data_IF_426966638632
#
_entry.id   IF_426966638632
#
_cell.length_a   1.000
_cell.length_b   1.000
_cell.length_c   1.000
_cell.angle_alpha   90.00
_cell.angle_beta   90.00
_cell.angle_gamma   90.00
#
_symmetry.space_group_name_H-M   'P 1'
#
loop_
_entity.id
_entity.type
_entity.pdbx_description
1 polymer ?
#
# COMPACT_ATOMS: atom_id res chain seq x y z
N UNK A 1 -4.62 27.60 1.71
CA UNK A 1 -5.43 26.89 0.03
C UNK A 1 -6.26 25.76 0.49
N UNK A 2 -7.07 25.79 -0.53
CA UNK A 2 -8.47 24.78 -0.31
C UNK A 2 -7.46 23.77 -1.24
N UNK A 3 -7.89 22.82 -0.13
CA UNK A 3 -7.60 21.16 -0.67
C UNK A 3 -8.70 20.66 -0.70
N UNK A 4 -8.77 19.42 -1.34
CA UNK A 4 -10.11 18.40 -1.32
C UNK A 4 -9.16 16.90 -1.83
N UNK A 5 -9.88 16.01 -1.28
CA UNK A 5 -9.39 14.64 -1.24
C UNK A 5 -10.79 13.51 -1.63
N UNK A 6 -10.23 12.23 -2.24
CA UNK A 6 -11.75 11.33 -2.27
C UNK A 6 -10.73 10.03 -2.08
N UNK A 7 -11.38 9.27 -1.21
CA UNK A 7 -10.47 7.70 -0.84
C UNK A 7 -9.20 7.90 -0.50
N UNK A 8 -8.74 9.04 -0.26
CA UNK A 8 -6.71 8.77 -0.40
C UNK A 8 -6.84 8.35 1.05
N UNK A 9 -5.33 7.32 1.29
CA UNK A 9 -5.15 6.57 2.17
C UNK A 9 -4.85 7.49 3.35
N UNK A 10 -4.98 6.92 4.72
CA UNK A 10 -4.59 7.72 5.97
C UNK A 10 -5.06 9.19 6.37
N UNK A 11 -6.17 9.74 5.52
CA UNK A 11 -6.50 10.82 5.50
C UNK A 11 -7.68 11.09 6.49
N UNK A 12 -8.27 10.31 7.46
CA UNK A 12 -9.01 10.31 8.32
C UNK A 12 -8.39 11.85 9.69
N UNK A 13 -8.75 12.47 10.21
CA UNK A 13 -8.98 13.66 10.78
C UNK A 13 -7.23 14.92 9.74
N UNK A 14 -7.06 14.56 8.99
CA UNK A 14 -5.80 15.19 8.53
C UNK A 14 -6.97 16.42 7.57
N UNK A 15 -5.84 17.64 7.73
CA UNK A 15 -6.31 18.82 7.89
C UNK A 15 -6.17 19.33 6.03
N UNK A 16 -7.52 18.97 5.85
CA UNK A 16 -8.26 19.16 4.57
C UNK A 16 -9.24 19.64 4.33
N UNK A 17 -9.85 20.34 3.71
CA UNK A 17 -11.08 21.57 3.33
C UNK A 17 -11.99 20.51 2.68
N UNK A 18 -11.89 19.59 1.94
CA UNK A 18 -12.74 18.72 1.24
C UNK A 18 -12.51 17.49 1.28
N UNK A 19 -12.76 16.33 2.79
CA UNK A 19 -12.17 15.60 2.39
C UNK A 19 -13.34 14.44 2.64
N UNK A 20 -13.67 13.52 1.36
CA UNK A 20 -13.84 12.24 1.41
C UNK A 20 -13.16 11.12 2.03
N UNK A 21 -13.02 10.63 3.25
CA UNK A 21 -11.72 9.56 4.00
C UNK A 21 -12.26 8.63 3.11
N UNK A 22 -11.04 7.31 3.24
CA UNK A 22 -10.87 6.77 3.35
C UNK A 22 -11.13 5.39 4.12
N UNK A 23 -11.88 4.95 4.62
CA UNK A 23 -12.39 3.95 5.68
C UNK A 23 -12.90 2.82 5.86
N UNK A 24 -12.86 1.49 6.54
CA UNK A 24 -13.47 0.44 6.39
C UNK A 24 -13.22 -0.17 7.60
N UNK A 25 -14.37 -1.00 8.76
CA UNK A 25 -14.01 -2.01 9.60
C UNK A 25 -15.02 -3.02 9.89
N UNK A 26 -16.12 -3.30 9.90
CA UNK A 26 -16.89 -4.49 9.09
C UNK A 26 -17.67 -4.42 8.34
N UNK A 27 -17.41 -3.80 7.24
CA UNK A 27 -18.50 -3.78 6.07
C UNK A 27 -19.69 -4.20 6.14
N UNK A 28 -20.27 -3.15 7.16
CA UNK A 28 -21.80 -3.24 7.52
C UNK A 28 -22.56 -2.24 6.60
N UNK A 29 -24.18 -1.91 6.40
CA UNK A 29 -24.62 -0.90 6.34
C UNK A 29 -24.44 0.71 7.34
N UNK A 30 -23.72 0.14 8.52
CA UNK A 30 -23.29 1.24 9.47
C UNK A 30 -21.87 1.48 8.97
N UNK A 31 -21.02 1.07 8.08
CA UNK A 31 -19.98 1.73 8.34
C UNK A 31 -19.95 2.86 7.36
N UNK A 32 -21.07 3.21 6.34
CA UNK A 32 -21.42 4.59 5.50
C UNK A 32 -21.64 5.58 6.87
N UNK A 33 -21.99 5.33 7.70
CA UNK A 33 -22.54 6.33 8.68
C UNK A 33 -21.02 6.99 9.31
N UNK A 34 -20.41 6.22 8.84
CA UNK A 34 -18.64 6.79 9.77
C UNK A 34 -18.05 7.17 8.84
N UNK A 35 -17.62 6.41 7.44
CA UNK A 35 -17.45 7.59 6.27
C UNK A 35 -18.38 9.01 6.22
N UNK A 36 -19.55 9.41 6.71
CA UNK A 36 -20.02 9.83 6.22
C UNK A 36 -19.79 11.55 7.45
N UNK A 37 -19.78 11.07 8.61
CA UNK A 37 -19.20 11.20 10.17
C UNK A 37 -17.31 11.71 10.03
N UNK A 38 -16.79 11.04 9.84
CA UNK A 38 -15.42 11.46 9.39
C UNK A 38 -15.16 12.16 8.51
N UNK A 39 -15.82 12.47 7.34
CA UNK A 39 -15.64 13.08 6.17
C UNK A 39 -15.83 14.48 6.42
N UNK A 40 -15.29 15.67 5.99
CA UNK A 40 -16.14 16.87 6.18
C UNK A 40 -17.44 17.09 5.93
N UNK A 41 -18.07 17.25 7.14
CA UNK A 41 -19.64 17.46 7.51
C UNK A 41 -20.53 17.94 6.37
N UNK A 42 -21.25 17.21 5.65
CA UNK A 42 -22.44 17.79 4.69
C UNK A 42 -21.68 17.43 3.72
N UNK A 43 -20.12 17.13 3.35
CA UNK A 43 -19.80 16.98 1.78
C UNK A 43 -20.51 15.58 1.24
N UNK A 44 -20.16 14.50 2.28
CA UNK A 44 -20.87 13.46 1.32
C UNK A 44 -22.34 13.42 0.94
N UNK A 45 -22.97 13.91 1.70
CA UNK A 45 -24.67 13.99 1.31
C UNK A 45 -24.57 15.04 0.07
N UNK A 46 -24.22 16.34 0.12
CA UNK A 46 -24.00 17.08 -1.15
C UNK A 46 -23.52 16.36 -2.38
N UNK A 47 -22.35 15.62 -2.20
CA UNK A 47 -22.01 15.12 -3.30
C UNK A 47 -22.39 13.73 -4.12
N UNK A 48 -23.21 12.64 -2.90
CA UNK A 48 -24.24 11.80 -3.12
C UNK A 48 -25.50 12.51 -3.84
N UNK A 49 -26.06 13.61 -3.55
CA UNK A 49 -27.18 14.34 -4.18
C UNK A 49 -27.17 14.79 -5.98
N UNK A 50 -25.91 14.99 -6.17
CA UNK A 50 -25.29 15.31 -7.24
C UNK A 50 -24.81 14.15 -8.19
N UNK A 51 -24.20 12.90 -7.89
CA UNK A 51 -23.64 11.94 -8.86
C UNK A 51 -23.63 10.74 -8.18
N UNK A 52 -24.44 10.38 -7.10
CA UNK A 52 -25.69 8.86 -7.06
C UNK A 52 -24.49 8.61 -5.40
N UNK A 53 -24.96 7.59 -5.01
CA UNK A 53 -24.49 6.88 -3.56
C UNK A 53 -23.00 7.02 -3.48
N UNK A 54 -22.09 7.18 -2.77
CA UNK A 54 -20.78 6.44 -2.65
C UNK A 54 -20.53 5.07 -1.98
N UNK A 55 -19.34 4.54 -2.68
CA UNK A 55 -18.96 3.10 -2.58
C UNK A 55 -18.80 2.70 -0.87
N UNK A 56 -18.77 1.23 -1.11
CA UNK A 56 -18.53 0.75 0.29
C UNK A 56 -17.61 1.43 0.43
N UNK A 57 -17.13 1.47 1.62
CA UNK A 57 -15.44 1.81 2.08
C UNK A 57 -14.47 0.45 2.22
N UNK A 58 -15.18 -0.78 2.28
CA UNK A 58 -14.50 -2.04 1.82
C UNK A 58 -14.81 -2.04 0.25
N UNK A 59 -15.44 -1.69 -0.23
CA UNK A 59 -15.59 -1.65 -2.17
C UNK A 59 -14.26 -1.56 -2.87
N UNK A 60 -13.47 -2.13 -2.62
CA UNK A 60 -12.27 -2.03 -3.37
C UNK A 60 -12.04 -1.95 -5.19
N UNK A 61 -13.25 -2.57 -5.76
CA UNK A 61 -13.55 -3.15 -6.72
C UNK A 61 -13.40 -1.98 -8.15
N UNK A 62 -13.32 -2.12 -9.15
CA UNK A 62 -13.17 -1.26 -9.95
C UNK A 62 -14.49 -0.38 -10.59
N UNK A 63 -15.51 -1.51 -10.15
CA UNK A 63 -17.15 -0.84 -9.69
C UNK A 63 -16.59 0.23 -8.95
N UNK A 64 -16.43 -0.03 -7.82
CA UNK A 64 -15.72 0.73 -6.87
C UNK A 64 -15.38 2.43 -7.55
N UNK A 65 -14.51 2.28 -7.94
CA UNK A 65 -13.44 3.08 -8.63
C UNK A 65 -14.30 4.37 -9.54
N UNK A 66 -14.83 3.31 -10.35
CA UNK A 66 -16.14 4.52 -11.22
C UNK A 66 -16.98 5.07 -10.39
N UNK A 67 -17.30 5.00 -9.33
CA UNK A 67 -18.13 6.11 -8.47
C UNK A 67 -17.13 7.01 -7.93
N UNK A 68 -15.78 6.17 -7.39
CA UNK A 68 -15.21 7.63 -6.52
C UNK A 68 -14.45 8.88 -7.90
N UNK A 69 -14.50 8.47 -8.98
CA UNK A 69 -14.40 9.23 -10.06
C UNK A 69 -15.13 10.01 -10.12
N UNK A 70 -16.28 9.47 -10.27
CA UNK A 70 -17.34 10.67 -9.94
C UNK A 70 -17.55 11.84 -8.87
N UNK A 71 -16.99 11.72 -7.76
CA UNK A 71 -17.24 11.90 -6.34
C UNK A 71 -16.01 13.06 -6.67
N UNK A 72 -14.62 12.43 -7.52
CA UNK A 72 -13.44 13.26 -7.66
C UNK A 72 -13.73 14.67 -8.61
N UNK A 73 -14.45 14.36 -9.95
CA UNK A 73 -15.20 15.38 -10.73
C UNK A 73 -15.79 15.89 -10.37
N UNK A 74 -16.90 15.53 -9.12
CA UNK A 74 -17.94 16.49 -8.43
C UNK A 74 -17.21 17.85 -7.82
N UNK A 75 -15.88 17.04 -6.95
CA UNK A 75 -14.82 17.98 -5.79
C UNK A 75 -13.94 19.14 -6.73
N UNK A 76 -13.46 18.61 -8.16
CA UNK A 76 -13.11 19.72 -8.90
C UNK A 76 -13.90 20.84 -9.52
N UNK A 77 -15.35 20.45 -9.59
CA UNK A 77 -16.12 21.07 -10.62
C UNK A 77 -16.77 22.31 -8.99
N UNK A 78 -17.16 21.68 -8.41
CA UNK A 78 -17.96 22.41 -7.07
C UNK A 78 -16.82 22.93 -6.51
N UNK A 79 -16.03 22.57 -5.41
CA UNK A 79 -15.24 22.97 -4.55
C UNK A 79 -13.93 23.82 -4.92
N UNK A 80 -13.81 23.31 -6.45
CA UNK A 80 -12.59 24.11 -7.09
C UNK A 80 -10.97 24.33 -6.08
N UNK A 81 -10.57 22.93 -5.52
CA UNK A 81 -9.58 22.66 -4.74
C UNK A 81 -8.08 23.31 -5.46
N UNK A 82 -6.85 23.88 -4.98
CA UNK A 82 -5.43 24.19 -5.33
C UNK A 82 -5.27 23.17 -5.16
N UNK A 83 -5.04 22.12 -4.77
CA UNK A 83 -4.91 20.86 -4.54
C UNK A 83 -5.81 19.50 -4.55
N UNK A 84 -5.29 18.88 -5.24
CA UNK A 84 -6.44 17.35 -4.77
C UNK A 84 -5.83 15.74 -5.05
N UNK A 85 -6.44 14.84 -3.97
CA UNK A 85 -5.62 13.64 -4.11
C UNK A 85 -6.91 12.57 -4.15
N UNK A 86 -6.76 11.33 -5.29
CA UNK A 86 -7.16 10.79 -5.93
C UNK A 86 -6.84 9.27 -5.49
N UNK A 87 -7.30 8.32 -4.91
CA UNK A 87 -7.29 7.21 -5.15
C UNK A 87 -8.01 5.90 -5.82
N UNK A 88 -7.78 5.47 -6.01
CA UNK A 88 -8.16 4.23 -7.15
C UNK A 88 -7.63 2.57 -6.45
N UNK A 89 -8.29 1.56 -6.44
CA UNK A 89 -8.32 0.22 -5.46
C UNK A 89 -7.96 -0.84 -6.85
N UNK A 90 -8.69 -0.60 -7.43
CA UNK A 90 -9.11 -1.90 -8.01
C UNK A 90 -8.03 -2.38 -9.00
N UNK A 91 -7.56 -2.34 -9.50
CA UNK A 91 -5.93 -3.12 -9.63
C UNK A 91 -5.30 -4.25 -8.72
N UNK A 92 -4.96 -2.86 -7.62
CA UNK A 92 -4.63 -3.91 -6.27
C UNK A 92 -5.72 -5.12 -6.12
N UNK A 93 -7.07 -5.28 -6.03
CA UNK A 93 -7.98 -6.19 -5.63
C UNK A 93 -8.03 -6.90 -7.06
N UNK A 94 -7.73 -6.84 -8.46
CA UNK A 94 -7.47 -7.91 -9.26
C UNK A 94 -5.99 -8.21 -9.36
N UNK A 95 -5.22 -7.84 -9.27
CA UNK A 95 -3.76 -8.68 -8.60
C UNK A 95 -3.65 -9.27 -7.76
N UNK A 96 -4.18 -9.08 -6.95
CA UNK A 96 -4.09 -10.45 -5.35
C UNK A 96 -5.34 -11.24 -6.01
N UNK A 97 -6.34 -11.68 -7.00
CA UNK A 97 -7.34 -12.38 -6.99
C UNK A 97 -6.38 -13.50 -8.14
N UNK A 98 -5.92 -12.46 -9.52
CA UNK A 98 -5.58 -13.11 -10.06
C UNK A 98 -4.19 -12.84 -10.57
N UNK A 99 -3.53 -12.68 -10.02
CA UNK A 99 -1.80 -12.39 -10.50
C UNK A 99 -1.91 -10.88 -11.31
N UNK A 100 -0.53 -10.54 -11.02
CA UNK A 100 0.19 -9.47 -12.23
C UNK A 100 -0.17 -9.72 -13.37
N UNK A 101 0.07 -8.59 -14.46
CA UNK A 101 -0.01 -9.54 -15.80
C UNK A 101 -1.32 -10.25 -15.99
N UNK A 102 -2.00 -10.87 -15.22
CA UNK A 102 -3.04 -11.18 -15.74
C UNK A 102 -4.08 -10.22 -17.13
N UNK A 103 -5.26 -11.17 -17.60
CA UNK A 103 -6.40 -10.31 -18.47
C UNK A 103 -6.99 -9.43 -17.69
N UNK A 104 -8.18 -9.97 -16.59
CA UNK A 104 -8.16 -9.27 -15.89
C UNK A 104 -7.77 -7.66 -15.08
N UNK A 105 -6.07 -8.39 -14.75
CA UNK A 105 -5.28 -7.28 -14.20
C UNK A 105 -5.15 -5.73 -15.80
N UNK A 106 -4.77 -6.51 -16.91
CA UNK A 106 -5.10 -5.46 -17.69
C UNK A 106 -6.37 -5.05 -18.29
N UNK A 107 -7.86 -5.82 -17.67
CA UNK A 107 -8.70 -4.63 -17.95
C UNK A 107 -9.13 -3.40 -17.02
N UNK A 108 -8.51 -4.06 -16.04
CA UNK A 108 -8.51 -2.72 -14.53
C UNK A 108 -7.46 -1.69 -15.02
N UNK A 109 -6.92 -2.10 -15.13
CA UNK A 109 -5.65 -0.91 -15.50
C UNK A 109 -6.71 -0.08 -16.98
N UNK A 110 -7.06 -0.51 -17.79
CA UNK A 110 -7.47 -0.13 -19.08
C UNK A 110 -9.21 1.19 -18.21
N UNK A 111 -9.30 0.16 -17.58
CA UNK A 111 -10.70 1.26 -16.97
C UNK A 111 -9.62 2.43 -16.12
N UNK A 112 -9.01 2.11 -15.14
CA UNK A 112 -8.53 2.91 -14.36
C UNK A 112 -8.34 3.90 -15.02
N UNK A 113 -7.28 3.68 -16.07
CA UNK A 113 -6.60 4.85 -17.18
C UNK A 113 -7.95 5.64 -17.50
N UNK A 114 -9.18 5.29 -18.37
CA UNK A 114 -10.48 5.55 -18.41
C UNK A 114 -10.41 6.74 -17.51
N UNK A 115 -10.73 6.58 -15.75
CA UNK A 115 -10.85 6.93 -14.91
C UNK A 115 -9.82 8.36 -14.67
N UNK A 116 -8.82 7.97 -14.49
CA UNK A 116 -7.78 9.25 -14.62
C UNK A 116 -7.76 10.25 -15.71
N UNK A 117 -8.28 9.51 -16.55
CA UNK A 117 -8.96 10.86 -17.93
C UNK A 117 -9.77 11.53 -17.62
N UNK A 118 -10.85 10.73 -16.66
CA UNK A 118 -12.07 11.71 -16.42
C UNK A 118 -11.45 12.57 -15.28
N UNK A 119 -10.50 12.01 -14.46
CA UNK A 119 -10.18 13.49 -13.36
C UNK A 119 -9.28 14.22 -13.71
N UNK A 120 -8.94 14.01 -14.64
CA UNK A 120 -7.34 14.99 -15.28
C UNK A 120 -8.06 16.05 -16.56
N UNK A 121 -9.09 15.26 -17.05
CA UNK A 121 -10.20 16.34 -17.62
C UNK A 121 -10.94 17.66 -16.95
N UNK A 122 -11.38 17.13 -16.11
CA UNK A 122 -11.85 18.01 -14.94
C UNK A 122 -10.82 19.10 -14.47
N UNK A 123 -9.78 18.37 -14.08
CA UNK A 123 -8.51 19.03 -13.61
C UNK A 123 -8.02 20.48 -14.53
N UNK A 124 -7.90 19.84 -15.20
CA UNK A 124 -7.05 20.60 -16.84
C UNK A 124 -8.27 21.80 -17.13
N UNK A 125 -9.86 21.45 -17.07
CA UNK A 125 -10.96 22.75 -17.35
C UNK A 125 -10.55 23.73 -16.40
N UNK A 126 -10.53 22.98 -14.71
CA UNK A 126 -10.33 23.93 -13.59
C UNK A 126 -9.14 24.91 -13.89
N UNK A 127 -8.27 24.58 -13.93
CA UNK A 127 -7.11 24.87 -14.03
C UNK A 127 -7.10 26.03 -15.27
N UNK A 128 -7.49 26.15 -16.32
CA UNK A 128 -7.85 26.96 -17.52
C UNK A 128 -6.41 26.49 -18.34
N UNK A 129 -6.08 24.83 -18.15
CA UNK A 129 -4.87 23.75 -19.14
C UNK A 129 -3.54 24.20 -18.22
N UNK A 130 -3.46 24.11 -16.96
CA UNK A 130 -2.81 24.88 -16.12
C UNK A 130 -2.63 23.93 -15.05
N UNK A 131 -3.38 22.97 -15.15
CA UNK A 131 -3.61 21.70 -13.87
C UNK A 131 -2.24 20.72 -14.29
N UNK A 132 -1.11 20.60 -12.97
CA UNK A 132 -0.21 19.82 -12.80
C UNK A 132 -1.22 18.36 -12.70
N UNK A 133 -0.81 17.22 -13.25
CA UNK A 133 -1.10 15.78 -13.25
C UNK A 133 -0.27 14.76 -12.38
N UNK A 134 0.15 14.19 -11.57
CA UNK A 134 0.63 13.48 -10.84
C UNK A 134 0.29 12.00 -10.88
N UNK A 135 0.11 11.43 -10.96
CA UNK A 135 -0.10 9.90 -11.13
C UNK A 135 0.98 8.93 -10.48
N UNK A 136 0.61 8.29 -9.36
CA UNK A 136 1.61 7.76 -8.33
C UNK A 136 1.21 6.33 -8.26
N UNK A 137 1.93 5.44 -8.02
CA UNK A 137 1.38 4.18 -7.49
C UNK A 137 2.79 3.77 -5.86
N UNK A 138 1.94 3.44 -4.82
CA UNK A 138 2.49 2.75 -3.03
C UNK A 138 3.53 1.56 -3.90
N UNK A 139 2.95 0.90 -4.34
CA UNK A 139 3.71 -0.29 -4.74
C UNK A 139 3.72 -1.04 -5.97
N UNK A 140 4.60 -1.89 -6.44
CA UNK A 140 4.30 -2.77 -7.50
C UNK A 140 3.92 -3.96 -7.09
N UNK A 141 4.46 -5.23 -8.17
CA UNK A 141 3.47 -6.56 -7.40
C UNK A 141 4.10 -7.86 -8.41
N UNK A 142 4.42 -8.95 -7.29
CA UNK A 142 4.78 -10.02 -7.61
C UNK A 142 3.66 -10.90 -8.07
N UNK A 143 3.79 -12.15 -8.77
CA UNK A 143 2.71 -13.23 -9.15
C UNK A 143 3.69 -14.14 -7.70
N UNK A 144 2.65 -14.87 -7.27
CA UNK A 144 2.72 -15.89 -6.03
C UNK A 144 1.79 -17.04 -6.45
N UNK A 145 2.93 -18.28 -6.10
CA UNK A 145 2.05 -19.60 -6.71
C UNK A 145 2.49 -20.38 -5.09
N UNK A 146 3.10 -20.29 -4.09
CA UNK A 146 3.57 -20.98 -2.83
C UNK A 146 3.34 -19.92 -1.50
N UNK A 147 3.29 -20.95 -0.51
CA UNK A 147 3.44 -19.57 0.76
C UNK A 147 4.33 -20.66 1.80
N UNK A 148 4.71 -19.60 2.62
CA UNK A 148 5.87 -20.35 3.36
C UNK A 148 5.38 -19.39 4.77
N UNK A 149 4.55 -20.72 5.53
CA UNK A 149 4.33 -20.86 7.16
C UNK A 149 5.29 -20.30 8.03
N UNK A 150 5.84 -19.33 8.34
CA UNK A 150 6.69 -19.22 9.21
C UNK A 150 6.68 -19.15 10.58
N UNK A 151 5.30 -19.04 10.99
CA UNK A 151 5.07 -19.35 12.32
C UNK A 151 4.48 -20.92 12.53
N UNK A 152 4.34 -21.73 11.49
CA UNK A 152 4.81 -23.54 11.93
C UNK A 152 6.33 -23.84 12.08
N UNK A 153 6.98 -23.08 11.30
CA UNK A 153 8.66 -23.53 11.27
C UNK A 153 9.16 -22.70 12.98
N UNK A 154 8.59 -21.55 13.75
CA UNK A 154 8.88 -21.45 15.06
C UNK A 154 8.06 -22.25 15.95
N UNK A 155 6.85 -22.56 15.64
CA UNK A 155 6.37 -23.78 16.24
C UNK A 155 7.06 -24.91 16.47
N UNK A 156 7.30 -25.47 15.27
CA UNK A 156 8.22 -26.85 15.87
C UNK A 156 9.76 -26.72 16.41
N UNK A 157 9.83 -25.62 16.33
CA UNK A 157 11.20 -24.72 17.11
C UNK A 157 11.27 -25.14 18.71
N UNK A 158 9.58 -24.94 19.12
CA UNK A 158 8.90 -24.54 20.63
C UNK A 158 8.85 -23.06 20.67
N UNK A 159 9.37 -22.48 19.91
CA UNK A 159 9.16 -20.74 20.56
C UNK A 159 7.64 -20.42 19.96
N UNK A 160 6.80 -21.28 19.24
CA UNK A 160 5.24 -20.92 19.66
C UNK A 160 4.51 -22.65 20.08
N UNK A 161 3.81 -21.98 21.36
CA UNK A 161 2.86 -22.69 21.78
C UNK A 161 1.07 -22.77 21.21
N UNK A 162 0.78 -24.12 20.85
CA UNK A 162 -0.95 -23.55 20.41
C UNK A 162 -1.58 -24.44 21.76
N UNK A 163 -2.96 -24.11 21.27
CA UNK A 163 -4.02 -24.99 22.52
C UNK A 163 -4.35 -26.00 21.44
N UNK A 164 -5.08 -27.21 22.04
CA UNK A 164 -6.02 -28.04 21.45
C UNK A 164 -6.70 -27.86 20.06
N UNK A 165 -6.92 -26.32 19.97
CA UNK A 165 -7.77 -25.48 18.76
C UNK A 165 -6.70 -25.37 17.52
N UNK A 166 -5.37 -25.58 18.10
CA UNK A 166 -4.01 -24.60 17.23
C UNK A 166 -4.24 -23.44 17.10
N UNK A 167 -4.73 -22.37 18.52
CA UNK A 167 -4.82 -21.17 18.58
C UNK A 167 -3.23 -21.10 19.81
N UNK A 168 -2.68 -19.79 19.04
CA UNK A 168 -1.93 -19.56 20.18
C UNK A 168 -1.89 -19.35 21.54
N UNK A 169 -1.47 -20.41 22.19
CA UNK A 169 -1.67 -19.95 23.91
C UNK A 169 -0.10 -19.18 24.43
N UNK A 170 1.16 -19.67 23.58
CA UNK A 170 2.40 -18.58 23.87
C UNK A 170 3.21 -18.46 23.28
N UNK A 171 3.91 -17.64 22.47
CA UNK A 171 4.91 -17.25 22.12
C UNK A 171 6.45 -16.50 22.43
N UNK A 172 7.58 -17.26 22.25
CA UNK A 172 8.53 -15.99 22.62
C UNK A 172 9.20 -15.87 21.33
N UNK A 173 8.71 -16.24 20.01
CA UNK A 173 9.02 -15.37 18.53
C UNK A 173 7.80 -15.72 17.52
N UNK A 174 7.16 -14.62 17.16
CA UNK A 174 5.97 -14.80 16.39
C UNK A 174 6.62 -14.03 15.14
N UNK A 175 6.11 -14.39 13.75
CA UNK A 175 5.68 -13.53 12.61
C UNK A 175 5.37 -12.91 12.23
N UNK A 176 5.39 -11.52 11.73
CA UNK A 176 4.15 -10.35 11.39
C UNK A 176 4.55 -10.28 9.85
N UNK A 177 3.76 -11.43 9.19
CA UNK A 177 4.10 -11.26 7.63
C UNK A 177 3.15 -9.83 6.90
N UNK A 178 4.02 -9.61 5.79
CA UNK A 178 2.80 -8.46 5.32
C UNK A 178 3.04 -9.13 3.80
N UNK A 179 2.61 -9.97 3.14
CA UNK A 179 2.84 -10.32 1.93
C UNK A 179 4.08 -10.82 1.69
N UNK A 180 5.23 -10.17 0.80
CA UNK A 180 6.49 -10.58 0.50
C UNK A 180 7.70 -11.08 1.83
N UNK A 181 7.26 -10.04 2.94
CA UNK A 181 8.01 -10.02 3.94
C UNK A 181 7.75 -10.19 5.37
N UNK A 182 8.16 -10.33 6.20
CA UNK A 182 7.58 -10.34 7.37
C UNK A 182 8.72 -9.69 8.61
N UNK A 183 8.41 -8.73 9.61
CA UNK A 183 8.66 -8.76 11.02
C UNK A 183 8.84 -9.71 11.94
N UNK A 184 9.99 -10.11 12.28
CA UNK A 184 9.81 -11.28 13.21
C UNK A 184 10.27 -10.88 14.69
N UNK A 185 9.18 -10.51 15.30
CA UNK A 185 9.08 -10.06 17.02
C UNK A 185 9.71 -11.14 18.25
N UNK A 186 10.17 -10.43 19.05
CA UNK A 186 10.95 -11.45 19.65
C UNK A 186 9.75 -10.90 21.14
N UNK A 187 8.74 -11.53 21.42
CA UNK A 187 7.99 -11.31 23.10
C UNK A 187 8.63 -10.51 23.94
N UNK A 188 9.79 -11.24 24.46
CA UNK A 188 10.87 -10.45 25.41
C UNK A 188 12.39 -10.34 24.69
N UNK A 189 12.70 -8.93 24.28
CA UNK A 189 13.95 -8.43 23.41
C UNK A 189 15.10 -8.95 24.29
N UNK A 190 14.63 -9.19 25.44
CA UNK A 190 16.31 -9.89 25.87
C UNK A 190 16.29 -11.24 26.05
N UNK A 191 15.48 -11.61 25.72
CA UNK A 191 15.20 -13.83 25.65
C UNK A 191 16.24 -14.04 24.28
N UNK A 192 17.18 -13.93 24.86
CA UNK A 192 18.90 -14.51 23.99
C UNK A 192 18.08 -15.75 23.27
N UNK A 193 17.84 -16.81 24.13
CA UNK A 193 18.19 -18.13 23.96
C UNK A 193 16.79 -18.18 22.48
N UNK A 194 15.49 -17.28 22.78
CA UNK A 194 14.61 -17.05 21.89
C UNK A 194 15.23 -16.66 20.67
N UNK A 195 15.90 -15.71 20.95
CA UNK A 195 16.67 -15.22 19.43
C UNK A 195 17.77 -16.26 18.68
N UNK A 196 18.29 -16.69 19.72
CA UNK A 196 19.24 -17.85 18.82
C UNK A 196 18.36 -18.65 18.14
N UNK A 197 17.26 -19.32 18.65
CA UNK A 197 16.69 -20.34 18.05
C UNK A 197 15.72 -20.04 16.85
N UNK A 198 15.55 -18.50 17.24
CA UNK A 198 15.09 -17.98 15.46
C UNK A 198 16.31 -17.84 14.40
N UNK A 199 17.40 -17.46 15.04
CA UNK A 199 18.00 -17.46 14.09
C UNK A 199 18.61 -18.71 13.18
N UNK A 200 18.47 -19.61 14.32
CA UNK A 200 19.03 -21.07 13.61
C UNK A 200 17.74 -21.62 12.69
N UNK A 201 16.53 -21.52 13.22
CA UNK A 201 15.13 -21.76 11.57
C UNK A 201 15.16 -21.07 11.14
N UNK A 202 15.98 -19.73 11.20
CA UNK A 202 16.12 -19.45 9.45
C UNK A 202 17.23 -19.22 8.78
N UNK A 203 18.15 -19.42 9.51
CA UNK A 203 19.28 -19.73 8.95
C UNK A 203 19.17 -20.95 7.81
N UNK A 204 18.50 -21.89 9.01
CA UNK A 204 17.76 -23.26 8.55
C UNK A 204 16.91 -23.19 6.97
N UNK A 205 16.15 -22.87 7.07
CA UNK A 205 15.10 -22.33 5.71
C UNK A 205 16.19 -21.62 4.87
N UNK A 206 16.97 -20.77 4.96
CA UNK A 206 17.45 -19.71 4.03
C UNK A 206 18.59 -21.01 3.16
N UNK A 207 19.05 -21.77 3.88
CA UNK A 207 20.34 -23.03 3.11
C UNK A 207 19.33 -24.04 2.77
N UNK A 208 17.90 -24.11 2.68
CA UNK A 208 17.07 -24.93 1.98
C UNK A 208 16.47 -24.13 0.79
N UNK A 209 17.05 -24.34 -0.60
CA UNK A 209 16.70 -24.18 -2.02
C UNK A 209 14.89 -23.63 -2.01
N UNK A 210 14.47 -25.04 -1.65
CA UNK A 210 13.20 -25.07 -1.79
C UNK A 210 12.05 -24.64 0.04
N UNK A 211 12.89 -23.79 0.47
CA UNK A 211 12.03 -23.30 1.58
C UNK A 211 11.20 -21.77 1.21
N UNK A 212 11.16 -21.18 -0.04
CA UNK A 212 11.26 -19.81 -0.45
C UNK A 212 11.62 -18.61 0.43
N UNK A 213 12.01 -19.01 1.49
CA UNK A 213 13.00 -17.80 2.05
C UNK A 213 14.16 -17.28 1.60
N UNK A 214 14.01 -15.80 1.12
CA UNK A 214 15.35 -14.98 0.45
C UNK A 214 16.28 -14.40 1.39
N UNK A 215 16.53 -13.21 1.72
CA UNK A 215 16.99 -12.35 2.85
C UNK A 215 16.58 -12.54 4.10
N UNK A 216 17.54 -12.11 5.31
CA UNK A 216 17.06 -12.55 6.49
C UNK A 216 17.81 -10.73 7.11
N UNK A 217 17.85 -10.09 7.97
CA UNK A 217 18.51 -8.76 7.93
C UNK A 217 18.18 -9.00 10.34
N UNK A 218 19.44 -8.91 11.06
CA UNK A 218 18.95 -8.59 12.20
C UNK A 218 19.57 -7.52 13.31
N UNK A 219 19.16 -6.75 14.23
CA UNK A 219 19.81 -5.56 14.64
C UNK A 219 19.76 -4.97 14.10
N UNK A 220 20.84 -3.43 13.66
CA UNK A 220 21.43 -2.96 13.12
C UNK A 220 20.67 -2.86 11.75
N UNK A 221 20.92 -3.72 10.75
CA UNK A 221 20.61 -4.17 9.27
C UNK A 221 19.21 -4.02 9.13
N UNK A 222 18.34 -4.94 10.23
CA UNK A 222 17.00 -4.77 10.24
C UNK A 222 16.25 -3.40 10.63
N UNK A 223 17.15 -2.54 11.47
CA UNK A 223 16.31 -1.18 11.57
C UNK A 223 16.77 -0.38 10.61
N UNK A 224 17.63 -0.56 9.91
CA UNK A 224 18.10 0.21 9.00
C UNK A 224 16.91 0.13 7.52
N UNK A 225 16.72 -0.89 7.26
CA UNK A 225 14.73 -0.65 6.60
C UNK A 225 13.80 -0.42 6.68
N UNK A 226 14.13 0.29 7.64
CA UNK A 226 12.68 1.05 8.51
C UNK A 226 11.49 0.28 8.73
N UNK A 227 10.32 0.63 8.64
CA UNK A 227 9.01 0.34 8.69
C UNK A 227 8.75 -0.69 9.85
N UNK A 228 9.74 -1.47 10.25
CA UNK A 228 9.58 -2.37 11.78
C UNK A 228 10.87 -1.76 12.86
N UNK A 229 10.42 -0.89 13.79
CA UNK A 229 11.58 -0.55 14.54
C UNK A 229 11.72 -1.34 15.74
N UNK A 230 10.51 -2.50 16.16
CA UNK A 230 10.82 -3.07 16.99
C UNK A 230 10.98 -4.47 16.58
N UNK A 231 11.45 -5.00 15.54
CA UNK A 231 11.80 -6.23 14.86
C UNK A 231 13.08 -6.51 15.40
N UNK A 232 12.87 -7.99 15.60
CA UNK A 232 14.04 -8.42 16.44
C UNK A 232 15.31 -9.10 14.88
N UNK A 233 14.25 -9.13 13.75
CA UNK A 233 14.74 -9.81 12.38
C UNK A 233 13.49 -8.81 11.42
N UNK A 234 14.38 -8.90 10.38
CA UNK A 234 12.99 -8.41 8.98
C UNK A 234 13.54 -10.07 7.67
N UNK A 235 12.74 -10.55 7.32
CA UNK A 235 13.12 -11.10 6.54
C UNK A 235 12.18 -10.81 4.65
N UNK A 236 12.73 -11.73 4.10
CA UNK A 236 12.27 -11.66 2.26
C UNK A 236 11.80 -12.86 1.95
N UNK A 237 10.81 -13.14 1.39
CA UNK A 237 10.76 -14.52 0.93
C UNK A 237 11.06 -13.99 -0.89
N UNK A 238 11.69 -15.09 -1.30
CA UNK A 238 11.87 -15.15 -2.86
C UNK A 238 10.70 -15.06 -3.50
N UNK A 239 10.56 -14.38 -4.97
CA UNK A 239 9.84 -14.55 -5.69
C UNK A 239 9.07 -15.59 -6.25
N UNK A 240 7.40 -15.39 -6.41
CA UNK A 240 6.60 -16.70 -6.49
C UNK A 240 6.46 -16.87 -4.81
N UNK A 241 7.12 -17.20 -3.95
CA UNK A 241 6.17 -16.72 -2.63
C UNK A 241 6.11 -15.99 -2.31
N UNK A 242 4.81 -16.07 -1.05
CA UNK A 242 4.20 -14.92 -0.17
C UNK A 242 4.37 -15.32 1.12
N UNK A 243 4.42 -14.93 2.22
CA UNK A 243 4.51 -15.41 3.65
C UNK A 243 3.18 -15.26 4.14
N UNK A 244 2.92 -16.29 5.12
CA UNK A 244 1.45 -16.45 5.44
C UNK A 244 1.35 -16.57 6.98
N UNK A 245 0.76 -16.27 7.80
CA UNK A 245 1.02 -16.31 9.26
C UNK A 245 0.26 -17.35 9.66
N UNK A 246 0.44 -18.60 8.59
CA UNK A 246 0.22 -19.80 8.74
C UNK A 246 0.50 -20.38 10.41
N UNK A 247 0.15 -21.13 11.35
CA UNK A 247 0.78 -22.10 12.38
C UNK A 247 0.53 -23.33 12.06
N UNK A 248 -0.17 -24.19 11.21
CA UNK A 248 -0.35 -25.59 10.70
C UNK A 248 -0.12 -26.30 9.91
N UNK A 249 0.01 -27.09 9.72
CA UNK A 249 0.46 -27.50 8.34
C UNK A 249 2.38 -27.51 7.80
N UNK A 250 2.36 -27.80 6.63
CA UNK A 250 3.87 -27.57 5.68
C UNK A 250 4.35 -26.23 5.99
N UNK A 251 5.86 -26.46 6.83
CA UNK A 251 6.97 -24.64 6.71
C UNK A 251 5.89 -24.34 4.69
N UNK A 252 5.73 -24.99 3.85
CA UNK A 252 5.89 -24.66 2.63
C UNK A 252 4.81 -25.58 1.71
N UNK A 253 4.08 -24.75 1.30
CA UNK A 253 2.79 -25.23 0.79
C UNK A 253 2.61 -24.71 -0.72
N UNK A 254 1.98 -25.41 -1.44
CA UNK A 254 1.30 -24.58 -3.00
C UNK A 254 0.10 -23.60 -2.21
N UNK A 255 0.27 -22.47 -2.86
CA UNK A 255 -0.89 -21.42 -2.87
C UNK A 255 -1.69 -20.99 -4.11
N UNK A 256 -2.64 -20.66 -3.97
CA UNK A 256 -3.54 -20.16 -4.92
C UNK A 256 -2.71 -19.15 -6.47
N UNK A 257 -2.76 -19.60 -7.44
CA UNK A 257 -1.81 -18.44 -8.34
C UNK A 257 -2.55 -17.00 -8.09
N UNK A 258 -1.63 -16.00 -7.59
CA UNK A 258 -2.26 -15.25 -7.34
C UNK A 258 -1.04 -14.26 -7.14
N UNK A 259 -1.81 -12.78 -7.06
CA UNK A 259 -0.64 -11.55 -6.59
C UNK A 259 -0.64 -11.48 -5.33
N UNK A 260 1.01 -10.85 -4.40
CA UNK A 260 1.00 -9.78 -3.38
C UNK A 260 2.42 -9.01 -3.97
N UNK A 261 1.95 -8.10 -2.89
CA UNK A 261 3.22 -7.02 -2.59
C UNK A 261 3.68 -7.23 -0.89
N UNK A 262 4.58 -6.10 -0.68
CA UNK A 262 5.06 -5.81 0.78
C UNK A 262 6.80 -6.84 0.80
N UNK A 263 6.96 -6.91 -0.62
CA UNK A 263 8.47 -7.65 -0.67
C UNK A 263 9.65 -5.98 -0.13
N UNK A 264 10.57 -7.07 0.10
CA UNK A 264 11.83 -6.09 0.42
C UNK A 264 11.84 -4.85 -0.64
N UNK A 265 12.23 -3.14 -0.16
CA UNK A 265 12.65 -2.60 -1.51
C UNK A 265 13.21 -2.40 -2.33
N UNK A 266 14.42 -2.96 -2.04
CA UNK A 266 15.40 -3.43 -3.15
C UNK A 266 14.64 -4.15 -4.53
N UNK A 267 13.56 -5.49 -4.27
CA UNK A 267 13.05 -6.16 -5.65
C UNK A 267 12.33 -4.99 -6.00
N UNK A 268 13.02 -4.70 -7.39
CA UNK A 268 12.41 -4.49 -8.28
C UNK A 268 11.08 -4.63 -9.01
N UNK A 269 10.13 -5.33 -8.72
CA UNK A 269 9.16 -6.15 -8.58
C UNK A 269 7.92 -5.11 -8.43
N UNK A 270 8.42 -4.27 -6.86
CA UNK A 270 7.99 -3.47 -5.89
C UNK A 270 7.72 -2.03 -6.56
N UNK A 271 9.34 -1.83 -7.53
CA UNK A 271 8.93 -0.55 -7.83
C UNK A 271 7.90 0.00 -8.21
N UNK A 272 7.01 1.22 -8.20
CA UNK A 272 6.24 1.48 -8.40
C UNK A 272 6.00 2.47 -9.65
N UNK A 273 4.70 3.21 -9.79
CA UNK A 273 4.93 4.35 -10.86
C UNK A 273 4.76 5.46 -10.66
N UNK A 274 5.66 6.20 -11.67
CA UNK A 274 5.34 7.98 -10.99
C UNK A 274 5.54 8.73 -12.75
N UNK A 275 4.43 9.29 -12.71
CA UNK A 275 4.18 10.13 -14.02
C UNK A 275 3.90 11.55 -13.60
N UNK A 276 4.11 12.62 -13.95
CA UNK A 276 4.30 14.01 -13.78
C UNK A 276 3.66 14.73 -15.17
N UNK A 277 2.91 15.58 -15.13
CA UNK A 277 2.30 16.28 -16.56
C UNK A 277 2.29 17.63 -15.99
N UNK A 278 2.28 18.77 -16.78
CA UNK A 278 1.94 19.94 -16.44
C UNK A 278 2.82 21.08 -17.36
N UNK A 279 2.61 22.35 -16.48
CA UNK A 279 3.42 23.81 -16.61
C UNK A 279 4.42 23.66 -15.32
N UNK A 280 5.79 23.57 -16.13
CA UNK A 280 6.46 23.67 -15.53
C UNK A 280 7.44 22.36 -15.37
N UNK A 281 6.91 21.60 -15.90
CA UNK A 281 7.27 20.18 -15.66
C UNK A 281 8.08 19.81 -17.12
N UNK A 282 9.15 19.24 -16.94
CA UNK A 282 10.02 18.93 -17.95
C UNK A 282 9.67 17.86 -19.39
N UNK A 283 9.05 18.02 -20.33
CA UNK A 283 9.22 17.57 -21.38
C UNK A 283 9.84 16.36 -21.78
N UNK A 284 9.60 15.17 -21.76
CA UNK A 284 10.51 14.19 -22.52
C UNK A 284 11.38 13.87 -21.45
N UNK A 285 11.22 13.78 -20.32
CA UNK A 285 12.70 13.67 -19.01
C UNK A 285 12.44 11.86 -18.61
N UNK A 286 12.95 11.23 -18.40
CA UNK A 286 13.15 10.03 -17.86
C UNK A 286 14.10 9.98 -16.25
N UNK A 287 13.57 10.28 -15.82
CA UNK A 287 13.99 10.52 -13.93
C UNK A 287 14.48 9.35 -13.33
N UNK A 288 14.76 8.21 -14.31
CA UNK A 288 14.62 6.94 -13.68
C UNK A 288 14.28 6.02 -12.49
N UNK A 289 14.51 5.28 -11.85
CA UNK A 289 14.18 5.24 -10.33
C UNK A 289 14.25 6.23 -9.31
N UNK A 290 13.63 6.39 -8.68
CA UNK A 290 14.01 7.70 -7.51
C UNK A 290 13.37 7.13 -6.66
N UNK A 291 13.20 8.11 -5.57
CA UNK A 291 13.14 7.40 -4.12
C UNK A 291 11.76 8.25 -4.08
N UNK A 292 10.96 7.35 -3.48
CA UNK A 292 9.26 7.39 -3.33
C UNK A 292 9.69 8.92 -2.50
N UNK A 293 10.19 9.37 -1.55
CA UNK A 293 10.18 10.48 -0.93
C UNK A 293 10.38 11.40 -1.67
N UNK A 294 11.31 11.36 -2.26
CA UNK A 294 11.06 12.86 -3.14
C UNK A 294 10.38 13.14 -4.47
N UNK A 295 8.64 12.70 -4.06
CA UNK A 295 7.52 12.63 -4.45
C UNK A 295 7.02 14.00 -4.04
N UNK A 296 6.42 14.36 -2.54
CA UNK A 296 5.98 15.12 -2.09
C UNK A 296 6.77 16.51 -2.05
N UNK A 297 8.44 16.96 -1.77
CA UNK A 297 9.06 18.04 -2.29
C UNK A 297 8.84 18.11 -3.59
N UNK A 298 8.84 17.67 -4.69
CA UNK A 298 8.65 17.35 -5.78
C UNK A 298 7.62 18.62 -6.19
N UNK A 299 6.16 17.58 -5.59
CA UNK A 299 4.89 18.27 -5.91
C UNK A 299 4.60 19.93 -4.76
N UNK A 300 5.12 19.60 -3.80
CA UNK A 300 5.52 21.10 -2.89
C UNK A 300 6.09 22.31 -3.59
N UNK A 301 7.46 22.05 -3.89
CA UNK A 301 8.35 23.12 -4.68
C UNK A 301 7.32 23.57 -5.97
N UNK A 302 6.75 22.60 -7.03
CA UNK A 302 5.79 22.92 -7.94
C UNK A 302 4.44 23.61 -7.47
N UNK A 303 3.90 23.55 -6.19
CA UNK A 303 2.41 24.22 -5.50
C UNK A 303 3.28 26.16 -5.02
N UNK A 304 4.76 26.05 -5.22
CA UNK A 304 5.56 27.03 -4.11
C UNK A 304 5.23 27.14 -2.79
N UNK A 305 5.59 25.72 -2.25
CA UNK A 305 5.46 25.40 -0.72
C UNK A 305 6.61 24.88 -0.05
N UNK A 306 7.01 25.28 0.72
CA UNK A 306 8.18 24.53 1.46
C UNK A 306 7.77 23.63 2.09
N UNK A 307 8.73 22.09 2.12
CA UNK A 307 8.52 21.11 3.13
C UNK A 307 10.01 21.11 3.53
N UNK A 308 10.30 21.49 4.81
CA UNK A 308 11.23 21.65 5.25
C UNK A 308 11.92 20.41 6.37
N UNK A 309 10.68 19.92 6.63
CA UNK A 309 10.77 18.43 7.53
C UNK A 309 10.67 16.91 6.41
N UNK A 310 10.89 17.33 5.04
CA UNK A 310 10.99 16.15 3.82
C UNK A 310 11.76 15.74 3.97
N UNK A 311 12.14 14.09 4.13
CA UNK A 311 14.23 13.26 4.07
C UNK A 311 14.07 13.23 2.71
N UNK A 312 13.41 13.46 1.54
CA UNK A 312 13.42 13.91 0.10
C UNK A 312 13.72 14.84 -0.35
N UNK A 313 14.06 15.11 -1.63
CA UNK A 313 14.67 16.01 -2.57
C UNK A 313 13.45 16.82 -3.31
N UNK A 314 13.21 17.91 -3.89
CA UNK A 314 12.63 18.07 -4.69
C UNK A 314 13.12 17.81 -6.26
N UNK A 315 12.93 16.76 -7.29
CA UNK A 315 13.45 16.38 -8.12
C UNK A 315 13.31 17.38 -9.55
N UNK A 316 12.84 18.16 -9.31
CA UNK A 316 12.33 19.64 -10.49
C UNK A 316 12.43 20.98 -10.32
N UNK A 317 13.23 21.22 -9.44
CA UNK A 317 13.82 22.32 -8.86
C UNK A 317 14.52 23.30 -10.11
N UNK A 318 13.99 24.29 -10.58
CA UNK A 318 14.56 24.90 -11.80
C UNK A 318 15.57 25.09 -11.68
N UNK A 319 16.78 24.99 -12.54
CA UNK A 319 17.72 25.76 -13.03
C UNK A 319 17.36 27.46 -13.15
#
# INVERSE_FOLDING_TARGET
MVTSSVNWPVTVGANITYNIVQYWRSSTPDDQKIIRALSTPGLLREAEQAVGPYPDGSDESVEGDRRRARFNVFLLEKKKPRFHTCYFTGLDTEQHGNGPYSARAFAALEEIDTLVGQVRTAAEKLGGGKAIVCVVSDHGFIRTEKELHLNAAFRDAGLIQVDDKGKVKSWRTYAWATGGSAAILLKDVVDEDARRKTREVLKRLADDSSSGLGQTFEGANAVALRGFPEAAFIVGAKDGYRLDGGLEGPITMPGSASGSHGYLPDNRAMDASFFLVGPAVPEHHNLGRIDMRDIAPTLAGLLGIDLPSAEGRNLISQR
#
